data_IF_539551567540
#
_entry.id   IF_539551567540
#
_cell.length_a   1.000
_cell.length_b   1.000
_cell.length_c   1.000
_cell.angle_alpha   90.00
_cell.angle_beta   90.00
_cell.angle_gamma   90.00
#
_symmetry.space_group_name_H-M   'P 1'
#
loop_
_entity.id
_entity.type
_entity.pdbx_description
1 polymer ?
#
# COMPACT_ATOMS: atom_id res chain seq x y z
N UNK A 1 -17.04 -4.16 8.01
CA UNK A 1 -16.35 -2.49 7.72
C UNK A 1 -15.04 -3.30 6.60
N UNK A 2 -15.64 -3.03 5.60
CA UNK A 2 -14.42 -3.53 4.63
C UNK A 2 -12.55 -2.65 4.95
N UNK A 3 -12.06 -2.66 5.43
CA UNK A 3 -11.40 -1.81 5.55
C UNK A 3 -10.19 -1.24 4.46
N UNK A 4 -10.55 -2.14 3.58
CA UNK A 4 -9.82 -2.36 1.83
C UNK A 4 -11.04 -1.69 0.74
N UNK A 5 -11.77 -1.01 1.26
CA UNK A 5 -13.06 -0.45 0.57
C UNK A 5 -12.23 1.39 0.77
N UNK A 6 -12.40 1.96 -1.09
CA UNK A 6 -12.11 3.29 -0.60
C UNK A 6 -12.95 4.16 -0.27
N UNK A 7 -14.28 3.93 -0.08
CA UNK A 7 -15.84 4.54 -0.18
C UNK A 7 -15.85 4.68 1.87
N UNK A 8 -15.52 3.28 2.54
CA UNK A 8 -15.48 3.74 3.78
C UNK A 8 -14.04 4.23 4.03
N UNK A 9 -12.68 3.94 3.34
CA UNK A 9 -11.67 5.15 3.64
C UNK A 9 -11.60 6.43 3.82
N UNK A 10 -12.54 6.74 2.13
CA UNK A 10 -12.91 8.59 2.49
C UNK A 10 -13.72 9.04 3.66
N UNK A 11 -14.83 8.16 4.26
CA UNK A 11 -15.59 8.52 4.97
C UNK A 11 -14.80 8.42 6.48
N UNK A 12 -14.00 7.63 6.66
CA UNK A 12 -13.04 7.60 7.91
C UNK A 12 -11.85 8.84 7.83
N UNK A 13 -11.28 8.90 6.46
CA UNK A 13 -10.52 10.54 6.06
C UNK A 13 -11.70 11.84 6.39
N UNK A 14 -12.50 11.60 5.79
CA UNK A 14 -13.87 13.15 6.19
C UNK A 14 -13.65 13.13 7.57
N UNK A 15 -14.35 12.18 8.54
CA UNK A 15 -14.45 12.67 9.56
C UNK A 15 -13.49 12.87 10.41
N UNK A 16 -11.77 12.11 10.45
CA UNK A 16 -11.35 12.98 10.73
C UNK A 16 -10.80 14.25 10.62
N UNK A 17 -10.72 14.60 8.95
CA UNK A 17 -10.21 15.72 8.91
C UNK A 17 -11.73 17.31 9.45
N UNK A 18 -12.47 16.18 9.35
CA UNK A 18 -13.84 17.36 10.22
C UNK A 18 -13.47 17.36 11.92
N UNK A 19 -13.12 16.32 12.41
CA UNK A 19 -12.79 16.40 13.89
C UNK A 19 -11.43 17.28 14.25
N UNK A 20 -10.50 17.04 13.15
CA UNK A 20 -9.24 18.38 13.20
C UNK A 20 -9.21 19.52 13.23
N UNK A 21 -10.21 19.87 11.87
CA UNK A 21 -10.86 21.20 11.67
C UNK A 21 -11.90 21.54 12.66
N UNK A 22 -12.44 20.96 13.87
CA UNK A 22 -13.22 21.71 14.24
C UNK A 22 -12.97 22.68 15.91
N UNK A 23 -13.30 23.59 15.88
CA UNK A 23 -12.77 24.24 17.26
C UNK A 23 -13.57 23.84 18.59
N UNK A 24 -12.26 23.46 18.72
CA UNK A 24 -12.38 22.64 20.20
C UNK A 24 -11.93 20.85 19.94
N UNK A 25 -11.55 20.08 19.29
CA UNK A 25 -11.30 18.97 18.85
C UNK A 25 -10.96 18.33 20.15
N UNK A 26 -11.79 17.57 20.82
CA UNK A 26 -11.45 16.40 21.83
C UNK A 26 -10.67 15.19 20.84
N UNK A 27 -9.39 15.07 21.32
CA UNK A 27 -8.41 14.17 20.67
C UNK A 27 -9.35 12.94 21.71
N UNK A 28 -10.21 12.57 21.99
CA UNK A 28 -11.17 11.82 22.64
C UNK A 28 -11.44 11.48 21.42
N UNK A 29 -12.68 12.11 20.54
CA UNK A 29 -13.45 11.82 19.39
C UNK A 29 -12.01 11.05 18.54
N UNK A 30 -11.08 11.67 18.18
CA UNK A 30 -10.40 10.91 17.74
C UNK A 30 -9.68 9.42 17.74
N UNK A 31 -9.58 9.35 19.18
CA UNK A 31 -8.99 8.34 19.59
C UNK A 31 -10.24 7.39 19.33
N UNK A 32 -11.69 7.89 19.79
CA UNK A 32 -12.64 7.03 19.33
C UNK A 32 -13.26 6.48 18.20
N UNK A 33 -12.89 7.11 16.92
CA UNK A 33 -12.99 7.07 15.59
C UNK A 33 -11.38 6.26 15.50
N UNK A 34 -10.51 5.82 15.94
CA UNK A 34 -9.24 5.13 15.58
C UNK A 34 -9.57 3.89 15.82
N UNK A 35 -10.08 4.02 17.66
CA UNK A 35 -10.41 2.21 17.66
C UNK A 35 -11.54 2.07 17.62
N UNK A 36 -12.45 2.44 17.11
CA UNK A 36 -13.68 2.17 16.53
C UNK A 36 -15.30 1.70 17.79
N UNK A 37 -14.84 0.29 17.44
CA UNK A 37 -15.96 -0.60 18.68
C UNK A 37 -14.46 -1.24 19.94
N UNK A 38 -12.94 -0.96 19.60
CA UNK A 38 -12.46 -1.67 20.61
C UNK A 38 -11.91 -0.65 21.66
N UNK A 39 -11.34 -1.05 22.49
CA UNK A 39 -11.34 -0.30 24.24
C UNK A 39 -10.30 -0.76 24.16
N UNK A 40 -9.56 0.35 25.16
CA UNK A 40 -8.00 0.04 26.24
C UNK A 40 -8.16 0.72 27.47
N UNK A 41 -7.63 0.05 28.14
CA UNK A 41 -7.68 0.52 29.69
C UNK A 41 -7.67 2.10 29.72
N UNK A 42 -7.78 3.29 30.79
CA UNK A 42 -8.34 4.28 30.52
C UNK A 42 -6.24 5.07 30.40
N UNK A 43 -5.81 4.16 31.72
CA UNK A 43 -4.69 4.71 31.74
C UNK A 43 -3.71 4.83 30.25
N UNK A 44 -3.64 3.52 29.39
CA UNK A 44 -3.16 3.06 28.09
C UNK A 44 -3.68 4.38 27.05
N UNK A 45 -5.17 5.03 27.32
CA UNK A 45 -5.58 6.56 26.62
C UNK A 45 -5.54 7.08 26.62
N UNK A 46 -4.97 7.47 28.02
CA UNK A 46 -4.26 9.12 28.10
C UNK A 46 -3.25 9.13 27.41
N UNK A 47 -2.11 8.36 27.47
CA UNK A 47 -0.85 8.59 26.75
C UNK A 47 -1.30 8.48 25.05
N UNK A 48 -2.18 7.83 24.78
CA UNK A 48 -2.30 7.97 22.91
C UNK A 48 -3.41 9.32 23.43
N UNK A 49 -4.10 9.90 24.13
CA UNK A 49 -4.57 11.45 23.82
C UNK A 49 -3.41 12.76 24.08
N UNK A 50 -2.31 11.94 24.60
CA UNK A 50 -0.76 13.19 25.02
C UNK A 50 -0.17 12.92 23.36
N UNK A 51 -0.25 11.92 23.03
CA UNK A 51 0.47 11.86 21.15
C UNK A 51 -0.48 12.52 20.44
N UNK A 52 -1.98 12.18 20.63
CA UNK A 52 -2.48 12.79 19.69
C UNK A 52 -1.95 14.61 19.82
N UNK A 53 -1.78 15.08 20.78
CA UNK A 53 -2.20 16.09 21.10
C UNK A 53 -0.61 16.54 20.62
N UNK A 54 0.57 16.02 20.47
CA UNK A 54 1.74 16.07 19.95
C UNK A 54 2.07 15.99 18.92
N UNK A 55 0.98 15.21 17.86
CA UNK A 55 0.77 15.44 16.31
C UNK A 55 -0.07 16.62 15.84
N UNK A 56 -0.65 16.99 16.50
CA UNK A 56 -1.42 18.25 16.14
C UNK A 56 -0.19 19.36 15.82
N UNK A 57 0.35 19.49 16.89
CA UNK A 57 1.28 20.47 17.34
C UNK A 57 2.64 20.30 16.55
N UNK A 58 2.73 18.80 16.09
CA UNK A 58 4.16 18.48 15.21
C UNK A 58 3.84 18.74 13.61
N UNK A 59 2.66 18.23 13.19
CA UNK A 59 2.25 18.52 11.94
C UNK A 59 1.81 19.79 11.53
N UNK A 60 1.23 20.60 12.65
CA UNK A 60 0.71 22.05 12.39
C UNK A 60 -0.06 21.85 11.37
N UNK A 61 0.05 22.56 10.52
CA UNK A 61 -0.50 22.94 8.83
C UNK A 61 -0.14 22.34 7.80
N UNK A 62 0.90 21.34 7.53
CA UNK A 62 1.75 20.43 6.77
C UNK A 62 0.07 19.85 5.90
N UNK A 63 0.71 19.59 4.77
CA UNK A 63 0.12 19.09 3.80
C UNK A 63 0.55 17.99 2.79
N UNK A 64 -0.04 17.08 2.86
CA UNK A 64 0.12 15.87 1.87
C UNK A 64 0.89 16.20 0.48
N UNK A 65 1.42 15.97 -0.23
CA UNK A 65 1.34 16.16 -1.94
C UNK A 65 -0.19 15.73 -2.46
N UNK A 66 -0.87 15.42 -1.94
CA UNK A 66 -2.10 15.42 -2.66
C UNK A 66 -3.22 16.48 -1.87
N UNK A 67 -2.81 17.28 -1.13
CA UNK A 67 -3.65 18.32 -0.42
C UNK A 67 -4.12 17.97 1.16
N UNK A 68 -4.28 17.08 1.45
CA UNK A 68 -4.86 16.65 2.81
C UNK A 68 -4.04 17.15 3.93
N UNK A 69 -4.22 17.38 4.94
CA UNK A 69 -3.44 17.44 6.15
C UNK A 69 -2.62 16.53 6.68
N UNK A 70 -0.85 16.72 6.41
CA UNK A 70 -0.29 15.48 7.03
C UNK A 70 -0.58 13.97 8.12
N UNK A 71 -1.15 15.09 8.81
CA UNK A 71 -1.27 14.24 10.03
C UNK A 71 -2.48 13.19 10.15
N UNK A 72 -3.37 13.64 8.96
CA UNK A 72 -4.12 12.71 8.73
C UNK A 72 -3.66 11.10 8.29
N UNK A 73 -2.42 10.76 7.52
CA UNK A 73 -1.77 9.73 7.62
C UNK A 73 -1.74 9.15 9.05
N UNK A 74 -1.04 9.17 9.77
CA UNK A 74 -0.60 8.15 11.17
C UNK A 74 -2.14 7.84 11.61
N UNK A 75 -3.14 9.08 11.24
CA UNK A 75 -3.74 8.70 11.99
C UNK A 75 -5.25 7.78 11.94
N UNK A 76 -4.81 7.75 9.98
CA UNK A 76 -5.82 6.59 9.50
C UNK A 76 -5.15 5.35 9.57
N UNK A 77 -3.81 5.06 8.97
CA UNK A 77 -2.96 3.84 9.67
C UNK A 77 -3.14 3.67 10.82
N UNK A 78 -2.80 4.21 11.60
CA UNK A 78 -3.51 3.67 13.23
C UNK A 78 -4.64 3.16 13.22
N UNK A 79 -5.89 4.26 12.73
CA UNK A 79 -7.07 3.67 12.31
C UNK A 79 -7.54 2.19 12.00
N UNK A 80 -6.68 1.90 10.63
CA UNK A 80 -6.79 0.66 9.92
C UNK A 80 -6.22 -0.50 10.66
N UNK A 81 -4.91 -0.34 11.51
CA UNK A 81 -4.16 -1.25 12.72
C UNK A 81 -5.13 -1.30 13.33
N UNK A 82 -5.71 -0.15 14.25
CA UNK A 82 -6.57 -0.75 15.67
C UNK A 82 -8.04 -1.74 14.78
N UNK A 83 -8.47 -1.56 13.81
CA UNK A 83 -9.68 -1.87 13.50
C UNK A 83 -9.67 -3.39 12.90
N UNK A 84 -8.22 -3.41 12.65
CA UNK A 84 -7.93 -4.71 12.09
C UNK A 84 -7.55 -6.08 12.92
N UNK A 85 -7.26 -5.30 14.33
CA UNK A 85 -6.55 -6.52 15.82
C UNK A 85 -8.18 -6.43 16.55
N UNK A 86 -8.39 -7.51 17.18
CA UNK A 86 -9.41 -8.06 17.82
C UNK A 86 -9.18 -7.35 19.15
N UNK A 87 -8.06 -7.16 19.58
CA UNK A 87 -7.17 -6.35 21.22
C UNK A 87 -5.93 -6.15 20.29
N UNK A 88 -6.63 -4.75 20.05
CA UNK A 88 -5.34 -3.73 19.59
C UNK A 88 -4.40 -3.53 21.45
N UNK A 89 -3.17 -3.07 20.73
CA UNK A 89 -1.89 -3.10 21.87
C UNK A 89 -1.45 -1.51 21.97
N UNK A 90 -1.65 -0.78 22.81
CA UNK A 90 -0.97 0.63 22.77
C UNK A 90 0.47 0.40 22.03
N UNK A 91 0.89 -0.30 22.42
CA UNK A 91 2.65 0.00 22.33
C UNK A 91 1.79 -0.03 20.60
N UNK A 92 1.43 -1.12 19.84
CA UNK A 92 1.52 -0.24 18.24
C UNK A 92 0.89 0.13 17.59
N UNK A 93 -0.03 0.72 18.19
CA UNK A 93 -1.13 2.01 18.23
C UNK A 93 0.36 3.50 18.25
N UNK A 94 0.96 3.16 19.13
CA UNK A 94 1.93 4.30 19.40
C UNK A 94 2.87 4.13 18.51
N UNK A 95 3.47 3.18 18.23
CA UNK A 95 4.45 2.72 17.12
C UNK A 95 3.67 3.33 15.33
N UNK A 96 2.04 2.68 15.32
CA UNK A 96 1.78 3.77 13.72
C UNK A 96 1.70 4.89 14.12
N UNK A 97 1.93 5.72 15.06
CA UNK A 97 1.37 7.08 15.27
C UNK A 97 2.29 8.13 15.26
N UNK A 98 3.63 7.48 15.33
CA UNK A 98 4.82 7.91 15.61
C UNK A 98 5.90 7.45 14.16
N UNK A 99 5.32 6.44 13.55
CA UNK A 99 5.83 5.77 12.00
C UNK A 99 7.09 6.92 11.63
N UNK A 100 6.60 7.88 11.63
CA UNK A 100 7.17 9.43 10.24
C UNK A 100 8.26 10.10 11.40
N UNK A 101 8.07 9.78 12.83
CA UNK A 101 8.90 11.02 13.81
C UNK A 101 10.03 11.42 13.41
N UNK A 102 10.65 9.96 12.71
CA UNK A 102 11.99 10.52 12.74
C UNK A 102 12.69 10.91 11.09
N UNK A 103 11.22 10.71 10.23
CA UNK A 103 11.62 11.02 8.80
C UNK A 103 10.98 12.22 8.03
N UNK A 104 9.92 13.05 8.73
CA UNK A 104 9.48 13.99 8.53
C UNK A 104 8.96 15.23 9.32
N UNK A 105 9.55 14.44 11.03
CA UNK A 105 9.33 15.80 11.85
C UNK A 105 10.35 16.22 12.71
N UNK A 106 11.06 17.18 12.50
CA UNK A 106 10.16 18.66 12.20
C UNK A 106 10.00 18.65 10.48
N UNK A 107 9.26 19.41 9.88
CA UNK A 107 9.40 19.24 8.94
C UNK A 107 10.14 20.42 8.02
N UNK A 108 10.40 20.24 7.09
CA UNK A 108 12.06 21.43 6.32
C UNK A 108 11.25 22.88 6.14
N UNK A 109 10.01 23.26 6.65
CA UNK A 109 9.93 24.66 6.80
C UNK A 109 9.28 24.84 8.07
N UNK A 110 8.95 24.48 8.62
CA UNK A 110 8.91 24.33 10.64
C UNK A 110 9.92 25.32 11.03
N UNK A 111 9.39 26.15 11.56
CA UNK A 111 10.36 27.18 12.49
C UNK A 111 10.98 26.77 13.82
N UNK A 112 12.11 27.31 13.72
CA UNK A 112 12.55 26.45 14.70
C UNK A 112 12.29 26.70 16.05
N UNK A 113 11.91 27.53 16.38
CA UNK A 113 11.08 27.87 17.61
C UNK A 113 9.82 26.81 17.96
N UNK A 114 8.97 26.47 16.82
CA UNK A 114 7.54 25.14 17.16
C UNK A 114 8.50 23.72 16.60
N UNK A 115 9.46 23.64 15.62
CA UNK A 115 10.25 22.53 16.14
C UNK A 115 10.97 22.18 17.54
N UNK A 116 11.49 23.43 17.80
CA UNK A 116 12.22 22.78 19.34
C UNK A 116 10.78 22.37 20.85
N UNK A 117 9.79 23.02 20.33
CA UNK A 117 8.27 23.21 21.38
C UNK A 117 7.86 21.53 20.91
N UNK A 118 7.76 21.15 19.65
CA UNK A 118 7.02 19.92 19.51
C UNK A 118 8.03 18.99 20.00
N UNK A 119 9.80 18.80 19.58
CA UNK A 119 10.59 17.84 20.50
C UNK A 119 10.24 17.75 21.70
N UNK A 120 10.05 18.89 22.59
CA UNK A 120 10.07 18.91 23.76
C UNK A 120 8.92 18.33 24.43
N UNK A 121 7.44 18.40 23.53
CA UNK A 121 5.89 17.63 24.26
C UNK A 121 6.81 16.30 23.78
N UNK A 122 7.84 16.18 23.21
CA UNK A 122 7.75 14.40 22.70
C UNK A 122 8.43 13.81 23.82
N UNK A 123 9.34 14.68 24.06
CA UNK A 123 10.68 14.01 25.11
C UNK A 123 9.55 14.09 26.56
N UNK A 124 8.86 14.94 27.08
CA UNK A 124 7.71 15.03 27.78
C UNK A 124 6.87 13.22 28.48
N UNK A 125 6.23 13.67 27.01
CA UNK A 125 5.09 12.66 26.66
C UNK A 125 5.79 11.66 26.80
N UNK A 126 7.31 10.90 26.35
CA UNK A 126 8.06 9.78 26.49
C UNK A 126 8.16 9.45 27.74
N UNK A 127 8.30 10.66 28.99
CA UNK A 127 8.56 9.99 30.51
C UNK A 127 7.57 9.92 30.99
N UNK A 128 5.91 10.18 29.93
CA UNK A 128 4.90 9.08 30.87
C UNK A 128 4.85 7.55 30.27
N UNK A 129 5.83 7.64 29.72
CA UNK A 129 5.19 5.89 28.85
C UNK A 129 6.79 5.18 30.36
N UNK A 130 6.26 4.04 30.40
CA UNK A 130 6.74 3.05 30.95
C UNK A 130 8.61 2.65 30.72
N UNK A 131 9.58 2.78 31.11
CA UNK A 131 10.81 3.00 30.69
C UNK A 131 11.14 1.44 29.82
N UNK A 132 11.03 0.20 30.03
CA UNK A 132 10.68 -0.24 29.10
C UNK A 132 10.12 -0.58 27.99
N UNK A 133 8.57 0.01 27.92
CA UNK A 133 7.75 0.43 26.94
C UNK A 133 8.38 1.37 25.63
N UNK A 134 9.03 2.14 26.55
CA UNK A 134 9.60 3.44 25.64
C UNK A 134 10.90 3.37 24.55
N UNK A 135 11.33 2.12 25.70
CA UNK A 135 13.03 2.04 24.85
C UNK A 135 12.50 1.00 23.89
N UNK A 136 11.12 -0.09 24.00
CA UNK A 136 10.82 -0.64 22.36
C UNK A 136 9.76 0.56 21.82
N UNK A 137 9.54 1.49 21.97
CA UNK A 137 8.88 2.50 21.08
C UNK A 137 10.05 2.90 19.81
N UNK A 138 10.63 3.67 20.93
CA UNK A 138 12.20 4.06 20.00
C UNK A 138 12.61 3.13 19.10
N UNK A 139 12.95 1.99 19.67
CA UNK A 139 13.66 1.00 18.60
C UNK A 139 12.82 1.05 17.56
N UNK A 140 11.71 0.50 17.84
CA UNK A 140 10.74 0.28 16.80
C UNK A 140 10.32 1.67 15.59
N UNK A 141 10.20 2.41 16.32
CA UNK A 141 10.38 4.24 14.95
C UNK A 141 11.60 4.09 14.25
N UNK A 142 12.41 3.58 14.98
CA UNK A 142 13.82 3.83 14.42
C UNK A 142 14.12 2.55 13.23
N UNK A 143 13.41 1.59 13.76
CA UNK A 143 13.55 0.10 12.25
C UNK A 143 12.53 0.84 11.01
N UNK A 144 11.46 1.81 11.87
CA UNK A 144 10.46 1.95 10.28
C UNK A 144 11.31 3.04 10.00
N UNK A 145 12.01 3.67 10.47
CA UNK A 145 12.74 5.39 9.32
C UNK A 145 13.60 4.79 8.42
N UNK A 146 13.69 5.10 7.16
CA UNK A 146 14.75 4.60 6.06
C UNK A 146 15.86 5.49 6.10
N UNK A 147 16.95 5.26 6.45
CA UNK A 147 18.20 5.96 6.74
C UNK A 147 18.36 6.36 5.02
N UNK A 148 19.21 7.45 5.00
CA UNK A 148 19.80 8.48 4.07
C UNK A 148 20.56 7.49 3.03
N UNK A 149 20.05 6.98 2.13
CA UNK A 149 20.69 6.29 0.85
C UNK A 149 20.39 4.90 0.70
N UNK A 150 19.87 4.58 2.10
CA UNK A 150 19.42 3.18 1.66
C UNK A 150 18.32 3.11 0.73
N UNK A 151 18.43 2.00 -0.52
CA UNK A 151 17.18 1.81 -1.40
C UNK A 151 15.88 1.29 -0.71
N UNK A 152 14.86 1.08 -1.15
CA UNK A 152 13.42 0.76 -0.78
C UNK A 152 13.60 -0.88 0.25
N UNK A 153 14.24 -1.70 -0.73
CA UNK A 153 14.32 -2.95 -0.71
C UNK A 153 15.42 -3.55 0.71
N UNK A 154 16.50 -2.42 0.66
CA UNK A 154 17.27 -2.42 1.88
C UNK A 154 16.49 -2.32 3.40
N UNK A 155 16.09 -0.90 2.80
CA UNK A 155 15.06 -1.02 4.13
C UNK A 155 14.34 -1.95 4.80
N UNK A 156 13.03 -2.17 3.59
CA UNK A 156 11.96 -3.61 3.92
C UNK A 156 13.19 -4.62 4.56
N UNK A 157 13.93 -4.90 3.64
CA UNK A 157 14.73 -6.02 4.32
C UNK A 157 15.11 -6.08 5.74
N UNK A 158 15.99 -4.96 5.90
CA UNK A 158 15.99 -4.73 7.34
C UNK A 158 14.98 -4.74 8.13
N UNK A 159 14.04 -3.74 8.17
CA UNK A 159 12.89 -3.77 8.73
C UNK A 159 12.49 -5.07 9.07
N UNK A 160 12.58 -6.01 8.12
CA UNK A 160 11.57 -7.55 8.20
C UNK A 160 13.30 -8.69 9.37
N UNK A 161 14.56 -8.03 9.14
CA UNK A 161 15.01 -8.77 10.21
C UNK A 161 15.04 -8.66 11.29
N UNK A 162 14.28 -7.40 11.75
CA UNK A 162 13.53 -7.22 13.24
C UNK A 162 12.33 -7.63 13.51
N UNK A 163 11.47 -8.01 12.73
CA UNK A 163 10.07 -8.44 12.63
C UNK A 163 10.25 -9.55 13.71
N UNK A 164 11.10 -10.69 13.67
CA UNK A 164 11.46 -11.42 14.24
C UNK A 164 10.93 -10.91 16.49
N UNK A 165 11.81 -10.34 16.36
CA UNK A 165 11.57 -9.61 17.91
C UNK A 165 10.61 -8.58 17.79
N UNK A 166 10.08 -7.83 17.36
CA UNK A 166 9.67 -7.13 16.99
C UNK A 166 8.04 -7.26 15.73
N UNK A 167 7.18 -8.50 15.91
CA UNK A 167 5.95 -8.64 14.61
C UNK A 167 5.38 -7.77 14.29
N UNK A 168 5.34 -6.25 15.46
CA UNK A 168 4.14 -5.36 15.16
C UNK A 168 4.61 -4.45 13.98
N UNK A 169 6.24 -4.39 13.47
CA UNK A 169 7.01 -3.22 12.76
C UNK A 169 5.96 -4.10 11.67
N UNK A 170 5.91 -5.36 10.88
CA UNK A 170 5.26 -5.88 10.32
C UNK A 170 3.56 -5.14 9.92
N UNK A 171 2.71 -5.43 10.98
CA UNK A 171 1.78 -5.19 11.21
C UNK A 171 1.66 -3.18 10.62
N UNK A 172 2.77 -2.78 11.28
CA UNK A 172 3.06 -0.98 11.21
C UNK A 172 3.02 -0.80 9.68
N UNK A 173 4.27 -1.56 9.12
CA UNK A 173 4.14 -1.01 8.05
C UNK A 173 3.00 -1.69 6.94
N UNK A 174 2.29 -2.77 7.04
CA UNK A 174 1.48 -3.12 6.27
C UNK A 174 -0.01 -1.76 6.45
N UNK A 175 -0.19 -1.34 7.83
CA UNK A 175 -1.18 -0.73 8.19
C UNK A 175 -0.94 0.60 7.21
N UNK A 176 0.51 1.49 7.28
CA UNK A 176 1.25 2.67 6.26
C UNK A 176 1.11 2.03 4.85
N UNK A 177 1.17 1.31 4.68
CA UNK A 177 0.94 0.70 2.97
C UNK A 177 -0.13 0.74 2.53
N UNK A 178 -1.19 0.25 3.31
CA UNK A 178 -2.51 0.35 3.09
C UNK A 178 -3.27 1.36 2.74
N UNK A 179 -2.77 2.21 3.90
CA UNK A 179 -3.21 4.06 3.75
C UNK A 179 -2.76 4.45 2.42
N UNK A 180 -1.67 4.24 2.34
CA UNK A 180 -0.88 4.86 1.32
C UNK A 180 -1.13 4.48 -0.29
N UNK A 181 -1.93 3.62 0.44
CA UNK A 181 -2.56 3.03 -1.16
C UNK A 181 -4.39 3.29 -1.57
N UNK A 182 -4.87 3.32 -0.27
CA UNK A 182 -6.19 3.91 -0.37
C UNK A 182 -6.14 5.68 -0.90
N UNK A 183 -5.06 5.98 -0.05
CA UNK A 183 -4.89 7.28 -0.20
C UNK A 183 -4.84 8.28 -1.69
N UNK A 184 -4.12 7.34 -2.79
CA UNK A 184 -4.02 7.43 -4.16
C UNK A 184 -4.91 8.46 -4.75
N UNK A 185 -6.28 8.18 -4.68
CA UNK A 185 -7.28 8.97 -4.92
C UNK A 185 -7.56 9.93 -4.44
N UNK A 186 -7.56 10.40 -3.16
CA UNK A 186 -8.25 11.23 -2.46
C UNK A 186 -9.20 12.58 -3.09
N UNK A 187 -8.25 12.77 -3.97
CA UNK A 187 -9.00 13.93 -4.87
C UNK A 187 -9.55 13.62 -6.43
N UNK A 188 -10.89 12.51 -6.27
CA UNK A 188 -11.40 11.61 -7.16
C UNK A 188 -12.72 11.03 -6.71
N UNK A 189 -13.67 11.27 -7.28
CA UNK A 189 -14.95 10.28 -6.90
C UNK A 189 -14.19 9.03 -7.61
N UNK A 190 -14.79 7.40 -7.02
CA UNK A 190 -14.16 6.59 -7.53
C UNK A 190 -14.77 5.80 -8.78
N UNK A 191 -14.22 6.23 -9.57
CA UNK A 191 -14.52 5.98 -11.13
C UNK A 191 -15.40 4.75 -11.53
N UNK A 192 -14.73 3.73 -10.21
CA UNK A 192 -15.25 2.72 -10.88
C UNK A 192 -16.38 2.28 -9.69
N UNK A 193 -17.11 2.78 -8.98
CA UNK A 193 -18.13 2.99 -7.48
C UNK A 193 -19.40 1.99 -8.12
N UNK A 194 -19.21 0.81 -7.83
CA UNK A 194 -20.13 -0.21 -8.53
C UNK A 194 -20.25 -0.82 -9.90
N UNK A 195 -19.11 -0.45 -10.15
CA UNK A 195 -18.61 -1.33 -11.47
C UNK A 195 -17.76 -2.27 -11.09
N UNK A 196 -18.37 -3.89 -11.54
CA UNK A 196 -17.91 -5.15 -11.47
C UNK A 196 -16.83 -4.98 -12.53
N UNK A 197 -15.60 -5.34 -12.26
CA UNK A 197 -14.19 -5.24 -13.03
C UNK A 197 -14.52 -6.49 -13.74
N UNK A 198 -14.84 -8.03 -13.16
CA UNK A 198 -14.28 -9.03 -13.36
C UNK A 198 -16.02 -9.47 -15.30
N UNK A 199 -17.10 -8.85 -14.57
CA UNK A 199 -17.75 -8.79 -14.88
C UNK A 199 -18.24 -8.07 -16.34
N UNK A 200 -17.72 -6.86 -16.49
CA UNK A 200 -16.91 -6.23 -17.66
C UNK A 200 -16.01 -6.99 -18.05
N UNK A 201 -15.11 -7.53 -17.98
CA UNK A 201 -14.29 -8.33 -18.96
C UNK A 201 -15.03 -9.43 -19.12
N UNK A 202 -15.68 -9.84 -18.68
CA UNK A 202 -16.60 -11.17 -19.00
C UNK A 202 -17.20 -10.96 -20.23
N UNK A 203 -17.88 -9.52 -20.05
CA UNK A 203 -18.67 -9.26 -20.82
C UNK A 203 -18.12 -8.71 -22.07
N UNK A 204 -17.09 -8.34 -22.06
CA UNK A 204 -16.30 -7.35 -23.22
C UNK A 204 -15.59 -8.98 -24.08
N UNK A 205 -15.10 -10.16 -23.71
CA UNK A 205 -14.67 -11.27 -23.79
C UNK A 205 -15.50 -12.17 -24.76
N UNK A 206 -16.78 -12.36 -24.50
CA UNK A 206 -17.92 -12.83 -24.69
C UNK A 206 -19.59 -12.66 -25.02
N UNK A 207 -19.83 -11.82 -24.69
CA UNK A 207 -20.91 -11.02 -25.26
C UNK A 207 -20.97 -10.39 -26.78
N UNK A 208 -21.28 -11.25 -27.55
CA UNK A 208 -21.22 -10.76 -28.64
C UNK A 208 -22.59 -9.30 -28.57
N UNK A 209 -21.94 -8.18 -29.14
CA UNK A 209 -22.74 -6.96 -29.33
C UNK A 209 -22.37 -5.66 -28.21
N UNK A 210 -21.65 -6.47 -27.09
CA UNK A 210 -21.38 -5.40 -26.10
C UNK A 210 -20.16 -4.39 -26.42
N UNK A 211 -20.66 -2.88 -26.07
CA UNK A 211 -20.07 -1.80 -26.71
C UNK A 211 -19.09 -1.23 -25.85
N UNK A 212 -18.13 -1.80 -24.93
CA UNK A 212 -17.57 -1.24 -23.86
C UNK A 212 -18.05 -1.28 -22.64
N UNK A 213 -16.78 -0.76 -21.99
CA UNK A 213 -17.46 -0.44 -20.73
C UNK A 213 -17.72 1.60 -20.76
N UNK A 214 -18.49 1.87 -20.51
CA UNK A 214 -19.39 3.20 -20.62
C UNK A 214 -19.41 3.87 -19.36
N UNK A 215 -18.21 4.83 -18.97
CA UNK A 215 -18.39 5.55 -17.61
C UNK A 215 -19.56 6.48 -17.48
N UNK A 216 -19.83 6.39 -16.34
CA UNK A 216 -21.20 7.45 -15.84
C UNK A 216 -20.92 8.54 -15.44
N UNK A 217 -19.26 8.99 -15.75
CA UNK A 217 -19.10 9.85 -15.39
C UNK A 217 -17.98 11.01 -16.68
N UNK A 218 -18.02 12.27 -16.51
CA UNK A 218 -17.04 12.86 -17.50
C UNK A 218 -15.62 12.32 -17.50
N UNK A 219 -14.24 12.61 -18.09
CA UNK A 219 -13.19 12.34 -17.81
C UNK A 219 -12.78 13.60 -16.61
N UNK A 220 -12.29 12.62 -15.85
CA UNK A 220 -11.74 14.00 -14.82
C UNK A 220 -10.63 14.34 -15.33
N UNK A 221 -10.88 15.85 -14.67
CA UNK A 221 -9.65 16.54 -14.29
C UNK A 221 -7.91 15.97 -14.00
N UNK A 222 -6.82 16.25 -14.72
CA UNK A 222 -5.59 15.62 -14.36
C UNK A 222 -5.19 15.56 -13.25
N UNK A 223 -4.82 14.74 -11.89
CA UNK A 223 -4.62 14.83 -10.83
C UNK A 223 -3.82 14.74 -10.48
N UNK A 224 -2.65 15.06 -9.06
CA UNK A 224 -1.23 15.18 -9.08
C UNK A 224 -0.71 13.93 -9.23
N UNK A 225 -1.20 12.79 -8.88
CA UNK A 225 -0.91 11.60 -9.12
C UNK A 225 -1.86 11.12 -10.64
N UNK A 226 -0.92 10.56 -11.71
CA UNK A 226 -1.22 9.46 -12.83
C UNK A 226 -1.42 8.36 -12.62
N UNK A 227 -1.38 7.82 -13.92
CA UNK A 227 -1.99 6.10 -13.64
C UNK A 227 -0.51 5.22 -13.60
N UNK A 228 0.54 6.04 -14.20
CA UNK A 228 2.07 5.44 -13.68
C UNK A 228 2.22 5.21 -12.42
N UNK A 229 2.37 6.91 -11.99
CA UNK A 229 2.67 6.89 -10.67
C UNK A 229 2.02 5.88 -9.70
N UNK A 230 0.72 5.47 -9.99
CA UNK A 230 -0.07 4.63 -8.92
C UNK A 230 0.34 3.09 -9.54
N UNK A 231 0.85 3.26 -10.35
CA UNK A 231 1.14 1.40 -10.79
C UNK A 231 2.74 1.35 -10.23
N UNK A 232 3.49 2.40 -10.12
CA UNK A 232 4.69 2.22 -9.47
C UNK A 232 4.46 2.36 -7.30
N UNK A 233 3.23 2.67 -7.08
CA UNK A 233 2.84 2.33 -5.70
C UNK A 233 2.69 0.87 -5.65
N UNK A 234 2.05 0.55 -6.42
CA UNK A 234 1.44 -1.29 -6.75
C UNK A 234 2.90 -2.04 -6.91
N UNK A 235 3.77 -1.51 -7.35
CA UNK A 235 5.25 -2.21 -7.09
C UNK A 235 5.76 -2.28 -6.11
N UNK A 236 5.40 -0.98 -5.79
CA UNK A 236 6.27 -0.93 -3.95
C UNK A 236 5.44 -2.17 -2.78
N UNK A 237 4.27 -2.15 -3.32
CA UNK A 237 3.39 -3.31 -2.47
C UNK A 237 3.99 -4.62 -2.67
N UNK A 238 4.08 -4.96 -4.61
CA UNK A 238 4.25 -6.12 -4.40
C UNK A 238 5.52 -6.60 -3.98
N UNK A 239 6.93 -5.65 -3.98
CA UNK A 239 8.08 -6.28 -3.42
C UNK A 239 7.92 -6.26 -1.67
N UNK A 240 6.75 -5.39 -1.11
CA UNK A 240 7.05 -5.58 0.58
C UNK A 240 6.09 -7.18 0.35
N UNK A 241 4.88 -7.19 0.07
CA UNK A 241 4.35 -8.20 0.13
C UNK A 241 5.27 -9.76 -0.25
N UNK A 242 5.79 -9.40 -1.29
CA UNK A 242 7.10 -10.76 -1.76
C UNK A 242 8.39 -10.80 -0.57
N UNK A 243 8.58 -9.70 -0.50
CA UNK A 243 9.67 -10.30 1.34
C UNK A 243 9.45 -10.37 2.45
N UNK A 244 8.21 -9.70 2.69
CA UNK A 244 7.21 -10.04 3.90
C UNK A 244 6.60 -11.68 3.81
N UNK A 245 6.72 -12.00 2.77
CA UNK A 245 6.28 -13.71 2.50
C UNK A 245 7.36 -14.58 2.47
N UNK A 246 8.29 -13.92 1.97
CA UNK A 246 9.79 -14.69 1.80
C UNK A 246 10.37 -14.78 3.83
N UNK A 247 10.53 -13.84 4.38
CA UNK A 247 11.10 -13.70 5.44
C UNK A 247 10.43 -14.28 6.74
N UNK A 248 9.00 -13.56 6.64
CA UNK A 248 7.44 -13.94 8.17
C UNK A 248 7.37 -15.18 7.46
N UNK A 249 7.52 -16.43 8.16
CA UNK A 249 7.09 -17.84 8.14
C UNK A 249 5.83 -18.00 8.65
N UNK A 250 5.32 -17.05 9.76
CA UNK A 250 4.07 -16.88 9.80
C UNK A 250 3.54 -15.91 10.41
N UNK A 251 2.92 -15.43 9.32
CA UNK A 251 2.10 -13.95 10.01
C UNK A 251 0.86 -13.66 10.79
N UNK A 252 0.74 -13.35 11.77
CA UNK A 252 -0.84 -13.54 12.53
C UNK A 252 -1.75 -12.99 12.17
N UNK A 253 -2.66 -13.60 13.00
CA UNK A 253 -4.56 -12.96 12.18
C UNK A 253 -4.22 -11.55 11.85
N UNK A 254 -4.12 -10.61 12.69
CA UNK A 254 -4.00 -8.78 12.36
C UNK A 254 -2.62 -8.51 11.39
N UNK A 255 -1.83 -9.81 11.55
CA UNK A 255 -0.67 -9.10 10.29
C UNK A 255 -1.25 -9.83 9.03
N UNK A 256 -1.64 -10.88 9.00
CA UNK A 256 -2.48 -11.30 7.48
C UNK A 256 -3.92 -10.56 6.98
N UNK A 257 -4.66 -9.75 7.86
CA UNK A 257 -6.21 -9.46 8.01
C UNK A 257 -5.37 -7.99 6.98
N UNK A 258 -4.38 -7.49 7.38
CA UNK A 258 -3.89 -6.34 6.78
C UNK A 258 -3.00 -6.51 5.63
N UNK A 259 -2.31 -7.65 5.54
CA UNK A 259 -1.66 -8.18 4.45
C UNK A 259 -3.04 -8.04 3.15
N UNK A 260 -3.97 -8.98 3.42
CA UNK A 260 -4.68 -9.47 2.41
C UNK A 260 -5.50 -7.84 1.90
N UNK A 261 -6.29 -7.34 3.04
CA UNK A 261 -6.56 -5.87 2.36
C UNK A 261 -5.25 -4.87 1.83
N UNK A 262 -4.56 -5.20 2.02
CA UNK A 262 -3.66 -4.67 1.45
C UNK A 262 -4.09 -5.30 -0.17
N UNK A 263 -3.38 -6.53 -0.58
CA UNK A 263 -3.65 -7.04 -1.99
C UNK A 263 -5.16 -6.29 -2.63
N UNK A 264 -6.06 -6.57 -1.54
CA UNK A 264 -7.33 -6.89 -2.52
C UNK A 264 -7.52 -5.04 -2.76
N UNK A 265 -6.83 -3.97 -1.90
CA UNK A 265 -6.76 -2.16 -2.30
C UNK A 265 -5.54 -2.41 -3.61
N UNK A 266 -4.71 -3.01 -3.51
CA UNK A 266 -4.06 -2.92 -4.99
C UNK A 266 -4.47 -3.36 -6.24
N UNK A 267 -5.33 -4.57 -5.84
CA UNK A 267 -6.27 -5.00 -6.85
C UNK A 267 -7.08 -4.27 -7.49
N UNK A 268 -7.75 -3.45 -6.76
CA UNK A 268 -8.84 -2.09 -6.69
C UNK A 268 -8.37 -1.38 -7.43
N UNK A 269 -7.49 -1.03 -7.18
CA UNK A 269 -6.42 0.20 -7.78
C UNK A 269 -6.07 0.21 -9.32
N UNK A 270 -5.13 -1.18 -9.43
CA UNK A 270 -5.35 -1.77 -10.81
C UNK A 270 -6.58 -2.14 -11.70
N UNK A 271 -7.83 -2.45 -11.08
CA UNK A 271 -8.60 -2.56 -11.91
C UNK A 271 -9.39 -1.43 -12.40
N UNK A 272 -9.25 -0.13 -11.54
CA UNK A 272 -9.74 1.18 -11.92
C UNK A 272 -8.45 1.80 -12.62
N UNK A 273 -6.99 1.56 -12.85
CA UNK A 273 -5.97 2.05 -13.84
C UNK A 273 -6.55 1.53 -15.61
N UNK A 274 -7.01 0.12 -15.44
CA UNK A 274 -7.76 -0.67 -16.61
C UNK A 274 -9.33 0.15 -17.31
N UNK A 275 -10.05 0.27 -16.20
CA UNK A 275 -11.08 0.51 -16.79
C UNK A 275 -10.97 2.26 -17.47
N UNK A 276 -10.28 3.04 -16.95
CA UNK A 276 -9.71 4.07 -16.74
C UNK A 276 -9.85 4.40 -18.42
N UNK A 277 -8.59 3.99 -18.32
CA UNK A 277 -8.02 3.46 -19.81
C UNK A 277 -9.02 3.31 -20.94
N UNK A 278 -9.43 2.18 -21.12
CA UNK A 278 -10.59 1.38 -21.42
C UNK A 278 -12.05 2.26 -21.86
N UNK A 279 -12.16 3.04 -20.88
CA UNK A 279 -13.45 3.99 -20.99
C UNK A 279 -13.06 5.69 -21.94
N UNK A 280 -11.60 5.80 -21.36
CA UNK A 280 -11.19 7.50 -21.81
C UNK A 280 -10.18 7.87 -22.68
N UNK A 281 -9.29 6.59 -22.97
CA UNK A 281 -7.87 6.51 -23.77
C UNK A 281 -8.08 5.90 -25.12
N UNK A 282 -9.43 6.33 -25.47
CA UNK A 282 -9.54 5.10 -27.16
C UNK A 282 -9.10 4.30 -27.41
N UNK A 283 -8.98 3.14 -26.88
CA UNK A 283 -8.58 1.76 -26.77
C UNK A 283 -10.25 1.30 -27.70
N UNK A 284 -9.80 0.76 -29.19
CA UNK A 284 -10.90 0.06 -29.44
C UNK A 284 -11.21 -1.38 -28.88
N UNK A 285 -12.07 -1.67 -29.04
CA UNK A 285 -12.57 -3.06 -28.13
C UNK A 285 -12.15 -3.99 -28.64
N UNK A 286 -11.53 -4.68 -29.89
CA UNK A 286 -10.59 -5.65 -30.30
C UNK A 286 -9.46 -5.28 -29.75
N UNK A 287 -8.33 -4.37 -29.27
CA UNK A 287 -7.88 -4.10 -28.91
C UNK A 287 -7.76 -4.29 -27.13
N UNK A 288 -8.51 -3.62 -26.66
CA UNK A 288 -8.83 -4.03 -25.20
C UNK A 288 -8.88 -5.54 -24.91
N UNK A 289 -9.84 -6.83 -25.84
CA UNK A 289 -9.56 -8.04 -26.03
C UNK A 289 -8.27 -8.56 -26.17
N UNK A 290 -7.51 -8.26 -27.29
CA UNK A 290 -6.35 -8.47 -27.70
C UNK A 290 -5.39 -8.31 -26.59
N UNK A 291 -5.41 -7.14 -25.56
CA UNK A 291 -4.36 -6.65 -24.71
C UNK A 291 -4.95 -8.05 -23.15
N UNK A 292 -6.22 -7.86 -22.95
CA UNK A 292 -6.84 -9.29 -21.84
C UNK A 292 -5.84 -10.28 -22.52
N UNK A 293 -6.09 -10.76 -23.65
CA UNK A 293 -5.67 -12.22 -24.17
C UNK A 293 -4.63 -12.43 -24.14
N UNK A 294 -3.51 -11.43 -24.68
CA UNK A 294 -1.74 -11.26 -24.27
C UNK A 294 -1.63 -11.13 -22.68
N UNK A 295 -1.96 -10.24 -21.51
CA UNK A 295 -1.52 -10.53 -19.99
C UNK A 295 -1.94 -12.01 -20.00
N UNK A 296 -3.07 -12.66 -20.03
CA UNK A 296 -4.14 -13.88 -20.07
C UNK A 296 -2.67 -14.66 -20.28
N UNK A 297 -2.07 -15.01 -21.41
CA UNK A 297 -1.22 -15.80 -21.86
C UNK A 297 0.19 -16.06 -20.90
N UNK A 298 0.80 -14.54 -21.04
CA UNK A 298 1.70 -14.22 -20.17
C UNK A 298 1.53 -14.88 -19.21
N UNK A 299 0.61 -14.81 -18.15
CA UNK A 299 0.61 -15.60 -16.91
C UNK A 299 0.39 -16.26 -16.65
N UNK A 300 -0.25 -17.35 -17.52
CA UNK A 300 -0.22 -18.72 -17.50
C UNK A 300 0.99 -19.55 -18.18
N UNK A 301 1.44 -18.84 -18.68
CA UNK A 301 3.12 -19.53 -19.04
C UNK A 301 3.94 -18.89 -17.78
N UNK A 302 3.71 -18.46 -16.94
CA UNK A 302 4.65 -18.53 -15.52
C UNK A 302 5.45 -16.55 -15.56
N UNK A 303 4.72 -16.20 -16.61
CA UNK A 303 5.78 -14.45 -16.62
C UNK A 303 5.73 -13.55 -15.27
N UNK A 304 4.41 -13.74 -14.59
CA UNK A 304 4.01 -13.42 -13.36
C UNK A 304 4.76 -13.95 -12.03
N UNK A 305 5.41 -15.33 -11.94
CA UNK A 305 6.10 -15.47 -10.93
C UNK A 305 7.53 -15.15 -10.57
N UNK A 306 8.32 -14.79 -11.62
CA UNK A 306 9.43 -13.97 -11.49
C UNK A 306 9.85 -12.56 -11.41
N UNK A 307 11.04 -12.26 -11.31
CA UNK A 307 11.41 -10.71 -12.36
C UNK A 307 12.11 -11.54 -13.47
N UNK A 308 11.70 -11.42 -14.42
CA UNK A 308 12.46 -11.24 -16.26
C UNK A 308 13.29 -10.14 -16.43
N UNK A 309 13.83 -10.72 -17.62
CA UNK A 309 15.04 -9.78 -17.81
C UNK A 309 14.20 -8.81 -18.75
N UNK A 310 14.74 -7.85 -19.52
CA UNK A 310 14.56 -6.79 -20.51
C UNK A 310 14.19 -6.97 -22.00
N UNK A 311 15.25 -8.43 -22.14
CA UNK A 311 15.80 -8.58 -22.82
C UNK A 311 14.72 -9.64 -23.70
N UNK A 312 13.62 -10.06 -22.63
CA UNK A 312 13.20 -11.22 -23.12
C UNK A 312 11.94 -10.52 -24.01
N UNK A 313 11.04 -11.42 -24.63
CA UNK A 313 10.34 -11.17 -26.03
C UNK A 313 8.91 -10.88 -25.71
N UNK A 314 8.58 -10.55 -24.20
CA UNK A 314 6.99 -10.15 -23.92
C UNK A 314 7.51 -8.93 -23.18
N UNK A 315 5.71 -7.88 -23.62
CA UNK A 315 5.96 -6.22 -23.60
C UNK A 315 6.42 -6.34 -21.97
N UNK A 316 6.25 -7.00 -21.38
CA UNK A 316 5.78 -6.90 -19.70
C UNK A 316 7.38 -7.04 -18.93
N UNK A 317 8.16 -7.94 -19.84
CA UNK A 317 9.32 -8.50 -19.51
C UNK A 317 10.37 -7.48 -19.07
N UNK A 318 11.05 -7.62 -18.22
CA UNK A 318 11.80 -6.82 -17.59
C UNK A 318 11.18 -5.41 -16.78
N UNK A 319 9.91 -5.09 -16.79
CA UNK A 319 9.01 -4.41 -16.21
C UNK A 319 9.58 -3.66 -14.87
N UNK A 320 10.17 -4.49 -14.58
CA UNK A 320 9.89 -4.86 -12.65
C UNK A 320 11.47 -3.90 -12.56
N UNK A 321 12.65 -4.14 -14.00
CA UNK A 321 13.66 -3.29 -13.60
C UNK A 321 13.80 -2.53 -14.62
N UNK A 322 13.35 -2.18 -15.83
CA UNK A 322 13.57 -1.16 -16.47
C UNK A 322 12.36 -0.23 -16.32
N UNK A 323 11.28 -0.20 -16.05
CA UNK A 323 10.16 0.84 -15.68
C UNK A 323 10.12 1.32 -13.75
N UNK A 324 10.29 0.59 -13.19
CA UNK A 324 10.39 0.77 -11.63
C UNK A 324 11.16 0.38 -10.76
N UNK A 325 12.73 0.30 -11.12
CA UNK A 325 13.23 -0.11 -10.22
C UNK A 325 14.04 1.33 -9.41
N UNK A 326 14.14 1.41 -8.03
CA UNK A 326 14.72 2.64 -7.60
C UNK A 326 16.31 2.97 -7.64
N UNK A 327 16.63 3.16 -8.86
CA UNK A 327 17.78 3.27 -9.08
C UNK A 327 18.11 5.02 -8.41
N UNK A 328 17.40 6.23 -9.12
CA UNK A 328 17.49 7.37 -8.76
C UNK A 328 15.73 8.14 -8.80
N UNK A 329 15.72 9.05 -8.68
CA UNK A 329 14.42 9.68 -8.38
C UNK A 329 13.93 10.67 -9.72
N UNK A 330 14.86 10.95 -10.25
CA UNK A 330 15.23 11.48 -11.66
C UNK A 330 14.79 10.48 -12.84
N UNK A 331 16.00 9.05 -12.50
CA UNK A 331 14.94 8.11 -13.63
C UNK A 331 14.21 7.51 -13.87
N UNK A 332 13.26 7.45 -12.21
CA UNK A 332 12.24 6.64 -12.24
C UNK A 332 10.97 7.64 -12.75
N UNK A 333 11.24 9.25 -12.39
CA UNK A 333 10.36 10.26 -13.35
C UNK A 333 10.51 9.69 -14.63
N UNK A 334 11.77 9.90 -15.15
CA UNK A 334 11.47 9.51 -16.55
C UNK A 334 11.12 8.45 -17.37
N UNK A 335 11.38 7.38 -16.69
CA UNK A 335 10.76 6.17 -16.74
C UNK A 335 9.16 6.17 -16.45
N UNK A 336 8.32 6.64 -15.36
CA UNK A 336 7.21 6.30 -15.35
C UNK A 336 6.54 7.81 -16.21
N UNK A 337 6.85 8.59 -16.38
CA UNK A 337 6.51 9.55 -17.67
C UNK A 337 6.50 8.26 -19.11
N UNK A 338 7.41 8.30 -19.27
CA UNK A 338 7.21 7.03 -20.80
C UNK A 338 6.19 6.22 -20.77
N UNK A 339 6.26 5.35 -19.39
CA UNK A 339 5.15 4.49 -18.98
C UNK A 339 3.84 5.17 -19.19
N UNK A 340 3.56 6.38 -18.65
CA UNK A 340 2.34 6.97 -18.63
C UNK A 340 1.77 7.60 -20.42
N UNK A 341 3.01 7.51 -21.20
CA UNK A 341 2.84 8.01 -23.09
C UNK A 341 2.19 6.42 -23.47
N UNK A 342 2.49 5.42 -22.89
CA UNK A 342 2.09 4.10 -23.54
C UNK A 342 1.04 3.85 -22.83
N UNK A 343 -0.05 3.91 -22.92
CA UNK A 343 -1.46 3.38 -22.51
C UNK A 343 -1.72 1.96 -22.68
N UNK A 344 -0.97 1.30 -23.71
CA UNK A 344 -1.53 -0.22 -24.20
C UNK A 344 -0.59 -0.84 -23.01
N UNK A 345 0.98 -0.31 -22.98
CA UNK A 345 1.57 -1.11 -21.82
C UNK A 345 1.22 -1.06 -19.97
N UNK A 346 0.53 0.72 -19.97
CA UNK A 346 -0.38 0.68 -18.64
C UNK A 346 -1.28 -0.69 -18.40
N UNK A 347 -2.04 -0.30 -19.62
CA UNK A 347 -3.28 -1.73 -19.41
C UNK A 347 -2.52 -2.85 -19.35
N UNK A 348 -1.52 -3.18 -19.89
CA UNK A 348 -0.79 -4.70 -19.38
C UNK A 348 -0.63 -4.81 -17.93
N UNK A 349 0.89 -3.74 -17.82
CA UNK A 349 0.81 -3.84 -16.31
C UNK A 349 0.17 -3.98 -15.10
N UNK A 350 -1.39 -3.11 -15.30
CA UNK A 350 -2.50 -3.07 -14.39
C UNK A 350 -2.61 -4.44 -14.24
N UNK A 351 -3.10 -4.86 -15.35
CA UNK A 351 -3.72 -6.53 -15.93
C UNK A 351 -2.49 -7.74 -14.81
N UNK A 352 -1.39 -7.06 -15.13
CA UNK A 352 -0.34 -7.78 -14.49
C UNK A 352 -0.29 -7.70 -13.25
N UNK A 353 -0.40 -6.65 -12.55
CA UNK A 353 -0.73 -6.50 -11.13
C UNK A 353 -1.76 -6.78 -10.21
N UNK A 354 -3.33 -7.38 -11.23
CA UNK A 354 -4.35 -7.61 -10.91
C UNK A 354 -3.72 -9.42 -10.49
N UNK A 355 -3.47 -9.93 -11.65
CA UNK A 355 -2.79 -11.41 -11.60
C UNK A 355 -2.03 -11.77 -10.14
N UNK A 356 -1.13 -10.77 -9.93
CA UNK A 356 -0.27 -10.77 -8.72
C UNK A 356 -0.42 -10.67 -7.65
N UNK A 357 -2.06 -9.55 -7.22
CA UNK A 357 -2.27 -9.53 -5.65
C UNK A 357 -3.45 -10.70 -5.95
N UNK A 358 -4.06 -11.05 -6.81
CA UNK A 358 -4.97 -12.34 -6.84
C UNK A 358 -3.87 -13.29 -6.09
N UNK A 359 -2.72 -13.89 -6.87
CA UNK A 359 -1.38 -14.69 -6.81
C UNK A 359 -1.56 -14.45 -5.20
N UNK A 360 -1.52 -13.25 -4.70
CA UNK A 360 -0.63 -13.04 -2.80
C UNK A 360 -1.65 -13.88 -2.00
N UNK A 361 -3.10 -13.63 -2.43
CA UNK A 361 -4.62 -14.00 -1.69
C UNK A 361 -4.83 -15.52 -1.39
N UNK A 362 -4.12 -15.93 -3.11
CA UNK A 362 -5.13 -17.49 -3.25
C UNK A 362 -3.41 -18.53 -2.81
N UNK A 363 -2.60 -17.91 -2.85
CA UNK A 363 -1.25 -19.11 -2.34
C UNK A 363 -1.07 -18.35 -1.22
N UNK A 364 -0.60 -18.92 -0.28
CA UNK A 364 -0.18 -18.46 0.90
C UNK A 364 1.75 -18.44 1.08
N UNK A 365 2.03 -19.24 -0.37
CA UNK A 365 3.42 -19.20 -0.29
C UNK A 365 3.74 -18.40 -1.90
N UNK A 366 2.84 -17.75 -2.19
CA UNK A 366 3.43 -17.38 -3.58
C UNK A 366 3.95 -15.75 -3.30
N UNK A 367 4.91 -15.49 -4.16
CA UNK A 367 6.13 -14.43 -3.91
C UNK A 367 6.32 -14.31 -5.43
N UNK A 368 7.10 -12.37 -5.56
CA UNK A 368 7.54 -12.59 -6.80
C UNK A 368 9.00 -12.81 -6.68
N UNK A 369 9.85 -14.15 -7.40
CA UNK A 369 11.10 -14.46 -7.36
C UNK A 369 12.14 -13.26 -8.21
N UNK A 370 13.67 -13.87 -7.84
CA UNK A 370 14.18 -12.54 -7.80
C UNK A 370 14.37 -11.08 -7.47
N UNK A 371 13.12 -10.68 -6.26
CA UNK A 371 12.87 -9.45 -5.64
C UNK A 371 13.45 -10.12 -4.00
N UNK A 372 14.54 -9.32 -3.54
CA UNK A 372 15.28 -9.52 -2.64
C UNK A 372 15.61 -8.19 -1.75
N UNK A 373 16.27 -7.82 -0.62
CA UNK A 373 16.70 -7.27 -0.02
C UNK A 373 17.64 -6.24 -0.58
N UNK A 374 18.94 -6.98 -1.32
CA UNK A 374 19.60 -6.08 -1.85
C UNK A 374 19.35 -5.28 -3.52
N UNK A 375 18.03 -5.83 -3.76
CA UNK A 375 17.53 -5.15 -5.03
C UNK A 375 16.57 -6.22 -5.89
N UNK A 376 16.49 -6.34 -7.09
CA UNK A 376 16.11 -7.28 -8.04
C UNK A 376 16.90 -8.00 -8.99
N UNK A 377 16.82 -9.20 -9.55
CA UNK A 377 17.52 -9.91 -10.10
C UNK A 377 16.71 -10.20 -11.20
N UNK A 378 16.92 -10.23 -12.35
CA UNK A 378 16.00 -11.53 -13.31
C UNK A 378 16.71 -12.96 -12.83
N UNK A 379 15.18 -13.83 -12.61
CA UNK A 379 15.96 -14.87 -12.60
C UNK A 379 15.73 -15.45 -13.81
N UNK A 380 16.55 -16.06 -14.53
CA UNK A 380 16.69 -16.72 -16.06
C UNK A 380 16.22 -17.85 -16.20
N UNK A 381 16.16 -18.71 -15.25
CA UNK A 381 15.20 -19.83 -15.34
C UNK A 381 13.61 -20.00 -15.25
N UNK A 382 12.97 -20.29 -15.93
CA UNK A 382 11.46 -20.79 -15.77
C UNK A 382 11.68 -21.70 -14.87
N UNK A 383 10.96 -21.81 -13.48
CA UNK A 383 10.63 -22.55 -12.69
C UNK A 383 10.02 -24.09 -12.93
N UNK A 384 10.52 -25.21 -13.31
CA UNK A 384 9.72 -26.40 -14.09
C UNK A 384 8.69 -26.36 -13.16
N UNK A 385 7.21 -26.32 -13.75
CA UNK A 385 6.05 -27.14 -12.70
C UNK A 385 6.01 -28.67 -13.13
N UNK A 386 6.93 -29.35 -12.21
CA UNK A 386 6.56 -30.11 -11.48
C UNK A 386 6.17 -30.52 -10.05
N UNK A 387 4.63 -30.31 -10.40
CA UNK A 387 3.64 -30.61 -9.28
C UNK A 387 2.68 -31.33 -9.93
N UNK A 388 3.13 -32.89 -10.69
CA UNK A 388 2.09 -33.49 -10.70
C UNK A 388 1.51 -34.49 -9.09
N UNK A 389 0.42 -34.30 -9.05
CA UNK A 389 -0.19 -34.89 -8.07
C UNK A 389 0.59 -35.83 -7.75
N UNK A 390 0.52 -36.48 -6.52
CA UNK A 390 1.12 -38.00 -6.35
C UNK A 390 -0.34 -38.73 -6.29
N UNK A 391 -0.34 -39.60 -7.16
CA UNK A 391 -1.35 -40.77 -7.66
C UNK A 391 -1.37 -41.84 -6.37
N UNK A 392 -2.39 -41.63 -5.50
CA UNK A 392 -2.53 -42.72 -4.68
C UNK A 392 -2.76 -44.11 -5.45
N UNK A 393 -1.94 -44.84 -4.62
CA UNK A 393 -1.54 -46.53 -4.31
C UNK A 393 -2.98 -46.94 -4.66
N UNK A 394 -3.51 -47.66 -6.17
CA UNK A 394 -4.35 -48.17 -6.05
C UNK A 394 -4.03 -49.68 -5.61
N UNK A 395 -5.12 -49.62 -4.08
CA UNK A 395 -5.25 -50.69 -3.83
C UNK A 395 -6.10 -51.95 -4.44
N UNK A 396 -5.17 -53.03 -4.58
CA UNK A 396 -6.22 -54.42 -4.79
C UNK A 396 -5.37 -55.50 -4.66
#
# INVERSE_FOLDING_TARGET
MELHDLGEFFRLSAILNLQLSARGVGSRNILSLILGRRSLPEGEKAILLDVLSYLDEAYGTERRKLGPLAVLHPLRATALLARSSEQPLQLDLLTCLLHDKLEDIPFKNTPPADAQRAEEHFLRMLESVDPERKWYLMERVNWLTRQPGDTYYAYIGQLLDHAVQAPSLVRVKLADRLDNTLDMRIDVDDPIRGVDFFATVFRLMFVNGYKGYDPQVEHPDPTPLNGAQRLYQLFKNAVLMSLVRKKVTNLEPTGKGIFDMLALASMKEAERIVLHIFAYHGIELQDQRALIIDVMRYAQAGGLQHVTPPEAPHDLDGLFLSCFEDSSPEARKVNLDRLYLDKRLMVKSALAFIVIFMSFLDDPSYYVSGIHEGGMNADATPVPQDLAPATAPAGA
#
